data_IF_924713589125
#
_entry.id   IF_924713589125
#
_cell.length_a   1.000
_cell.length_b   1.000
_cell.length_c   1.000
_cell.angle_alpha   90.00
_cell.angle_beta   90.00
_cell.angle_gamma   90.00
#
_symmetry.space_group_name_H-M   'P 1'
#
loop_
_entity.id
_entity.type
_entity.pdbx_description
1 polymer ?
#
# COMPACT_ATOMS: atom_id res chain seq x y z
N UNK A 1 13.26 -17.00 -12.36
CA UNK A 1 13.72 -15.77 -12.21
C UNK A 1 12.84 -14.90 -11.63
N UNK A 2 13.15 -14.88 -10.25
CA UNK A 2 11.85 -13.97 -9.33
C UNK A 2 12.53 -12.66 -8.96
N UNK A 3 11.54 -11.21 -9.68
CA UNK A 3 11.86 -9.89 -9.30
C UNK A 3 11.19 -9.35 -7.78
N UNK A 4 11.72 -8.30 -7.09
CA UNK A 4 11.03 -8.09 -5.96
C UNK A 4 10.55 -6.19 -6.12
N UNK A 5 10.01 -6.00 -5.32
CA UNK A 5 9.67 -4.91 -5.09
C UNK A 5 9.38 -4.56 -3.66
N UNK A 6 10.19 -3.25 -3.43
CA UNK A 6 10.11 -2.60 -2.13
C UNK A 6 9.11 -1.08 -1.80
N UNK A 7 8.70 -1.70 -1.38
CA UNK A 7 7.57 -0.27 -0.72
C UNK A 7 8.37 0.71 -0.27
N UNK A 8 8.33 1.75 -0.67
CA UNK A 8 8.55 3.27 -0.27
C UNK A 8 8.35 4.55 -0.10
N UNK A 9 6.92 3.95 0.01
CA UNK A 9 5.76 5.29 0.80
C UNK A 9 4.82 4.92 1.61
N UNK A 10 4.22 5.37 3.05
CA UNK A 10 3.46 4.81 3.50
C UNK A 10 3.69 3.82 4.49
N UNK A 11 2.35 3.64 5.76
CA UNK A 11 2.73 2.36 6.37
C UNK A 11 3.45 1.10 6.07
N UNK A 12 3.66 0.92 4.82
CA UNK A 12 4.39 -0.13 3.94
C UNK A 12 5.82 0.27 3.62
N UNK A 13 6.11 1.05 3.82
CA UNK A 13 7.72 1.16 3.71
C UNK A 13 9.03 -0.12 4.27
N UNK A 14 9.27 -0.11 3.03
CA UNK A 14 10.38 -1.09 3.64
C UNK A 14 10.38 -2.56 3.59
N UNK A 15 8.62 -3.20 2.95
CA UNK A 15 8.24 -4.23 2.85
C UNK A 15 8.39 -4.50 1.31
N UNK A 16 9.31 -5.57 1.45
CA UNK A 16 9.35 -6.73 0.19
C UNK A 16 7.83 -7.62 -0.26
N UNK A 17 8.05 -7.29 -1.54
CA UNK A 17 7.07 -8.37 -2.27
C UNK A 17 7.75 -8.86 -3.25
N UNK A 18 8.34 -10.47 -3.68
CA UNK A 18 8.79 -10.75 -4.34
C UNK A 18 7.53 -11.23 -5.65
N UNK A 19 7.96 -11.36 -7.05
CA UNK A 19 7.26 -11.08 -7.87
C UNK A 19 7.81 -12.72 -8.77
N UNK A 20 7.25 -14.19 -8.25
CA UNK A 20 7.53 -15.10 -9.18
C UNK A 20 7.00 -15.10 -10.35
N UNK A 21 5.32 -15.07 -10.29
CA UNK A 21 4.41 -15.45 -11.78
C UNK A 21 3.75 -13.98 -11.46
N UNK A 22 2.29 -14.21 -12.84
CA UNK A 22 1.74 -13.07 -13.14
C UNK A 22 1.21 -12.78 -11.70
N UNK A 23 0.75 -11.93 -10.93
CA UNK A 23 0.08 -11.26 -9.75
C UNK A 23 -0.88 -9.87 -10.15
N UNK A 24 -1.90 -9.90 -9.91
CA UNK A 24 -2.79 -9.15 -9.60
C UNK A 24 -2.69 -7.97 -8.07
N UNK A 25 -2.52 -6.87 -8.29
CA UNK A 25 -2.60 -5.67 -8.06
C UNK A 25 -3.84 -5.05 -7.60
N UNK A 26 -4.48 -5.00 -6.57
CA UNK A 26 -5.36 -4.00 -5.92
C UNK A 26 -5.79 -3.99 -4.43
N UNK A 27 -7.06 -3.57 -4.27
CA UNK A 27 -7.42 -3.19 -2.92
C UNK A 27 -7.84 -4.33 -2.33
N UNK A 28 -8.73 -5.26 -3.51
CA UNK A 28 -9.86 -6.46 -2.88
C UNK A 28 -8.70 -7.43 -2.61
N UNK A 29 -9.08 -8.11 -1.64
CA UNK A 29 -8.39 -9.54 -1.20
C UNK A 29 -8.62 -10.46 -2.08
N UNK A 30 -8.53 -10.36 -3.00
CA UNK A 30 -8.29 -10.96 -4.67
C UNK A 30 -7.66 -10.86 -5.15
N UNK A 31 -6.88 -10.18 -4.52
CA UNK A 31 -5.62 -9.28 -5.51
C UNK A 31 -4.08 -10.64 -4.68
N UNK A 32 -3.28 -10.79 -5.40
CA UNK A 32 -1.64 -11.45 -5.08
C UNK A 32 -1.12 -10.40 -4.48
N UNK A 33 -1.29 -9.16 -3.98
CA UNK A 33 -0.72 -7.88 -3.75
C UNK A 33 -1.51 -7.36 -3.32
N UNK A 34 -2.46 -7.03 -2.51
CA UNK A 34 -3.23 -6.45 -1.35
C UNK A 34 -3.07 -4.82 -0.91
N UNK A 35 -3.34 -3.96 -1.80
CA UNK A 35 -2.78 -2.59 -1.14
C UNK A 35 -4.23 -1.90 -0.67
N UNK A 36 -4.25 -1.93 0.70
CA UNK A 36 -5.15 -1.27 1.53
C UNK A 36 -5.61 0.21 1.54
N UNK A 37 -5.69 0.51 0.34
CA UNK A 37 -5.23 2.26 0.49
C UNK A 37 -7.17 2.68 -0.62
N UNK A 38 -7.35 3.34 0.03
CA UNK A 38 -9.03 3.76 -0.49
C UNK A 38 -8.98 3.95 -1.80
N UNK A 39 -7.29 4.89 -2.33
CA UNK A 39 -7.41 5.31 -4.06
C UNK A 39 -6.76 4.35 -4.48
N UNK A 40 -7.14 2.60 -3.76
CA UNK A 40 -6.19 1.69 -5.15
C UNK A 40 -7.86 1.47 -5.62
N UNK A 41 -7.74 1.10 -6.62
CA UNK A 41 -9.11 0.45 -7.46
C UNK A 41 -8.94 -1.17 -6.80
N UNK A 42 -10.00 -1.84 -6.99
CA UNK A 42 -10.16 -3.25 -6.73
C UNK A 42 -9.86 -4.57 -7.30
N UNK A 43 -9.27 -4.09 -8.53
CA UNK A 43 -8.53 -4.44 -9.69
C UNK A 43 -7.79 -3.20 -10.13
N UNK A 44 -6.36 -2.92 -9.82
CA UNK A 44 -5.79 -1.64 -9.96
C UNK A 44 -4.92 -2.17 -11.43
N UNK A 45 -3.82 -2.88 -11.18
CA UNK A 45 -2.60 -3.81 -12.57
C UNK A 45 -2.60 -4.82 -12.24
N UNK A 46 -1.50 -5.05 -12.88
CA UNK A 46 -0.94 -6.76 -13.11
C UNK A 46 0.39 -6.09 -13.26
N UNK A 47 1.29 -7.35 -12.61
CA UNK A 47 2.69 -7.73 -12.95
C UNK A 47 2.41 -8.81 -13.97
N UNK A 48 3.37 -8.70 -14.85
CA UNK A 48 3.25 -9.54 -15.87
C UNK A 48 4.77 -10.53 -15.79
N UNK A 49 5.02 -11.64 -16.03
CA UNK A 49 6.71 -11.97 -15.73
C UNK A 49 6.42 -12.35 -17.61
N UNK A 50 7.14 -11.98 -18.72
CA UNK A 50 7.08 -12.54 -20.03
C UNK A 50 8.61 -12.17 -20.29
N UNK A 51 8.92 -13.37 -21.42
CA UNK A 51 10.57 -13.20 -22.03
C UNK A 51 11.50 -12.54 -20.72
N UNK A 52 11.64 -13.69 -19.81
CA UNK A 52 12.44 -13.28 -18.35
C UNK A 52 12.34 -11.62 -18.14
N UNK A 53 11.19 -11.09 -18.38
CA UNK A 53 11.45 -9.80 -17.79
C UNK A 53 10.03 -9.42 -17.23
N UNK A 54 10.42 -8.37 -16.03
CA UNK A 54 8.88 -7.70 -15.46
C UNK A 54 8.04 -6.53 -16.08
N UNK A 55 6.93 -6.53 -16.42
CA UNK A 55 5.90 -5.71 -17.20
C UNK A 55 4.88 -5.55 -16.16
N UNK A 56 4.76 -4.18 -16.16
CA UNK A 56 2.96 -3.52 -15.33
C UNK A 56 2.23 -2.94 -16.48
N UNK A 57 1.20 -3.30 -16.28
CA UNK A 57 -0.33 -3.21 -17.37
C UNK A 57 -1.70 -2.68 -16.31
N UNK A 58 -1.59 -1.25 -16.17
CA UNK A 58 -3.06 -1.07 -15.45
C UNK A 58 -4.42 -1.52 -15.89
N UNK A 59 -5.07 -1.87 -15.22
CA UNK A 59 -6.26 -2.74 -15.52
C UNK A 59 -7.37 -2.00 -15.94
N UNK A 60 -7.12 -0.29 -16.23
CA UNK A 60 -8.34 0.85 -15.96
C UNK A 60 -8.89 0.73 -14.51
N UNK A 61 -7.58 1.51 -13.82
CA UNK A 61 -7.79 2.21 -12.23
C UNK A 61 -8.09 3.53 -11.90
N UNK A 62 -8.77 4.12 -11.21
CA UNK A 62 -9.25 4.75 -10.94
C UNK A 62 -8.53 6.49 -10.62
N UNK A 63 -7.25 5.87 -10.48
CA UNK A 63 -6.31 7.06 -10.43
C UNK A 63 -5.04 6.97 -11.05
N UNK A 64 -4.98 5.81 -12.38
CA UNK A 64 -4.12 5.49 -12.74
C UNK A 64 -2.77 4.63 -12.41
N UNK A 65 -2.15 4.02 -12.81
CA UNK A 65 -0.62 3.97 -12.61
C UNK A 65 0.20 4.66 -13.24
N UNK A 66 1.73 4.66 -12.75
CA UNK A 66 2.97 5.35 -13.29
C UNK A 66 4.13 4.73 -12.67
N UNK A 67 5.21 4.67 -13.53
CA UNK A 67 6.19 4.23 -13.59
C UNK A 67 7.20 5.58 -13.84
N UNK A 68 7.78 6.03 -13.16
CA UNK A 68 9.23 6.93 -12.76
C UNK A 68 8.28 7.94 -12.97
N UNK A 69 6.97 8.22 -12.35
CA UNK A 69 6.27 9.48 -12.40
C UNK A 69 5.41 9.76 -13.49
N UNK A 70 5.54 9.05 -14.80
CA UNK A 70 4.54 9.27 -16.14
C UNK A 70 3.72 7.98 -16.31
N UNK A 71 2.62 8.55 -16.25
CA UNK A 71 1.31 7.52 -16.03
C UNK A 71 1.54 6.84 -17.35
N UNK A 72 1.00 5.55 -16.94
CA UNK A 72 1.13 4.32 -18.22
C UNK A 72 -0.10 4.04 -18.86
N UNK A 73 -0.24 4.04 -20.13
CA UNK A 73 -1.50 3.82 -20.90
C UNK A 73 -1.29 2.64 -21.65
N UNK A 74 -0.68 2.04 -21.88
CA UNK A 74 0.05 0.66 -22.28
C UNK A 74 0.73 -0.34 -21.25
N UNK A 75 0.80 -1.64 -21.58
CA UNK A 75 1.86 -2.04 -20.59
C UNK A 75 3.44 -2.10 -21.11
N UNK A 76 4.23 -2.17 -19.89
CA UNK A 76 5.19 -0.84 -19.70
C UNK A 76 6.43 -2.09 -19.07
N UNK A 77 7.55 -2.32 -20.28
CA UNK A 77 8.46 -3.27 -19.05
C UNK A 77 9.06 -2.17 -17.78
N UNK A 78 9.34 -2.87 -17.42
CA UNK A 78 10.28 -2.34 -16.18
C UNK A 78 11.06 -2.92 -15.68
N UNK A 79 12.45 -2.33 -15.39
CA UNK A 79 13.65 -1.68 -15.37
C UNK A 79 14.20 -2.30 -13.52
N UNK A 80 15.56 -2.32 -13.01
CA UNK A 80 15.69 -2.18 -12.13
C UNK A 80 15.75 -0.59 -11.48
N UNK A 81 15.95 -0.33 -10.36
CA UNK A 81 15.28 0.90 -9.96
C UNK A 81 14.57 1.52 -10.31
N UNK A 82 13.54 1.33 -11.03
CA UNK A 82 12.05 2.00 -11.76
C UNK A 82 11.38 2.14 -10.21
N UNK A 83 10.65 3.28 -10.44
CA UNK A 83 9.57 3.24 -9.37
C UNK A 83 8.34 3.37 -9.84
N UNK A 84 7.38 1.66 -9.68
CA UNK A 84 5.98 2.00 -9.90
C UNK A 84 5.59 2.93 -9.20
N UNK A 85 4.39 3.10 -9.26
CA UNK A 85 3.35 4.10 -8.60
C UNK A 85 1.94 3.53 -8.52
N UNK A 86 1.47 3.33 -7.86
CA UNK A 86 -0.63 2.62 -8.12
C UNK A 86 -0.93 3.64 -7.33
N UNK A 87 -1.89 4.84 -8.31
CA UNK A 87 -2.10 5.93 -7.20
C UNK A 87 -1.31 6.87 -6.31
N UNK A 88 -1.44 6.72 -5.10
CA UNK A 88 -0.14 7.48 -3.75
C UNK A 88 0.68 6.60 -3.50
N UNK A 89 1.30 5.42 -3.97
CA UNK A 89 1.85 4.01 -3.45
C UNK A 89 2.58 4.11 -4.50
N UNK A 90 4.14 3.83 -3.94
CA UNK A 90 5.44 4.44 -4.39
C UNK A 90 6.33 2.74 -4.09
N UNK A 91 6.61 2.39 -5.21
CA UNK A 91 7.16 0.89 -5.00
C UNK A 91 8.75 0.97 -5.66
N UNK A 92 9.76 0.18 -5.54
CA UNK A 92 11.50 0.22 -6.10
C UNK A 92 10.94 -0.96 -6.65
N UNK A 93 11.64 -1.09 -7.98
CA UNK A 93 11.76 -2.61 -8.84
C UNK A 93 13.22 -2.63 -7.89
N UNK A 94 13.45 -3.81 -7.95
CA UNK A 94 14.86 -4.40 -7.06
C UNK A 94 15.02 -5.26 -8.06
N UNK A 95 15.91 -5.82 -8.26
CA UNK A 95 16.60 -6.89 -9.70
C UNK A 95 16.87 -8.03 -8.97
N UNK A 96 15.91 -9.06 -9.97
CA UNK A 96 15.96 -10.51 -9.88
C UNK A 96 16.97 -11.33 -9.43
N UNK A 97 17.44 -11.77 -8.17
CA UNK A 97 18.38 -12.56 -8.09
C UNK A 97 17.99 -13.95 -8.65
N UNK A 98 19.18 -13.59 -9.78
CA UNK A 98 19.44 -14.96 -10.01
C UNK A 98 19.97 -16.06 -9.34
N UNK A 99 19.46 -17.65 -9.65
CA UNK A 99 20.02 -18.58 -8.92
C UNK A 99 21.14 -18.77 -9.70
N UNK A 100 22.28 -18.87 -8.71
CA UNK A 100 23.48 -18.75 -8.97
C UNK A 100 23.59 -20.32 -9.04
N UNK A 101 23.62 -20.71 -10.73
CA UNK A 101 24.03 -21.73 -10.81
C UNK A 101 25.42 -22.47 -10.59
N UNK A 102 25.64 -22.77 -9.04
CA UNK A 102 26.58 -22.99 -8.63
C UNK A 102 26.80 -24.64 -9.41
N UNK A 103 27.83 -24.81 -10.41
CA UNK A 103 28.13 -25.63 -10.47
C UNK A 103 28.89 -26.61 -10.02
N UNK A 104 28.34 -28.20 -9.33
CA UNK A 104 28.84 -29.04 -8.55
C UNK A 104 30.00 -29.37 -8.87
N UNK A 105 30.96 -28.79 -8.51
CA UNK A 105 32.65 -29.13 -8.35
C UNK A 105 33.14 -28.42 -7.40
N UNK A 106 32.95 -29.52 -5.88
CA UNK A 106 33.56 -30.38 -5.00
C UNK A 106 32.86 -30.79 -4.06
N UNK A 107 32.67 -32.32 -4.30
CA UNK A 107 32.58 -33.16 -2.73
C UNK A 107 33.51 -33.21 -1.68
N UNK A 108 32.99 -33.59 -0.96
CA UNK A 108 34.06 -33.73 0.51
C UNK A 108 34.73 -32.49 1.22
N UNK A 109 34.74 -32.05 2.76
CA UNK A 109 35.11 -32.72 3.79
C UNK A 109 34.58 -32.35 4.98
N UNK A 110 33.56 -33.06 6.04
CA UNK A 110 33.65 -32.59 7.38
C UNK A 110 32.20 -31.58 7.58
N UNK A 111 30.82 -32.37 8.14
CA UNK A 111 30.44 -33.70 8.93
C UNK A 111 31.81 -33.41 9.76
N UNK A 112 31.75 -32.90 10.95
CA UNK A 112 32.09 -33.08 12.62
C UNK A 112 32.06 -31.63 13.32
N UNK A 113 30.73 -31.10 13.46
CA UNK A 113 30.45 -30.58 14.70
C UNK A 113 29.02 -30.51 14.96
N UNK A 114 28.27 -31.66 15.01
CA UNK A 114 27.07 -31.74 15.79
C UNK A 114 27.48 -32.89 16.53
N UNK A 115 27.68 -32.71 17.95
CA UNK A 115 27.75 -33.41 19.16
C UNK A 115 28.10 -32.19 20.24
N UNK A 116 27.18 -32.54 21.79
CA UNK A 116 27.08 -31.40 22.65
C UNK A 116 26.77 -30.22 22.62
N UNK A 117 25.30 -29.68 22.53
CA UNK A 117 24.92 -28.65 23.36
C UNK A 117 24.01 -29.68 23.85
N UNK A 118 23.63 -30.71 24.73
CA UNK A 118 22.58 -31.00 25.44
C UNK A 118 22.30 -30.22 26.41
N UNK A 119 21.10 -30.04 27.04
CA UNK A 119 20.59 -29.43 28.13
C UNK A 119 20.38 -27.78 27.79
N UNK A 120 19.34 -27.05 27.86
CA UNK A 120 18.53 -25.94 28.12
C UNK A 120 17.43 -26.16 28.26
N UNK A 121 17.51 -26.13 29.65
CA UNK A 121 16.50 -25.85 30.75
C UNK A 121 14.80 -25.21 29.68
N UNK A 122 13.69 -26.37 29.86
CA UNK A 122 12.26 -25.36 29.70
C UNK A 122 12.25 -23.89 30.36
N UNK A 123 11.61 -23.02 29.96
CA UNK A 123 11.27 -22.25 30.26
C UNK A 123 10.04 -22.31 31.34
N UNK A 124 10.44 -21.56 32.20
CA UNK A 124 8.79 -20.86 33.38
C UNK A 124 7.31 -21.18 33.22
N UNK A 125 7.69 -20.70 32.08
CA UNK A 125 6.26 -20.61 31.64
C UNK A 125 5.16 -21.72 31.52
N UNK A 126 5.39 -22.56 31.73
CA UNK A 126 5.04 -23.81 31.41
C UNK A 126 4.44 -24.86 32.73
N UNK A 127 4.73 -23.93 34.10
CA UNK A 127 3.95 -24.42 35.11
C UNK A 127 2.71 -23.16 35.67
N UNK A 128 1.73 -23.49 35.68
CA UNK A 128 0.86 -22.67 36.45
C UNK A 128 -0.17 -22.49 35.22
N UNK A 129 -1.39 -23.04 34.61
CA UNK A 129 -2.62 -22.51 34.80
C UNK A 129 -3.70 -23.41 34.88
N UNK A 130 -3.71 -24.50 35.71
CA UNK A 130 -5.40 -25.30 36.15
C UNK A 130 -6.23 -23.87 36.80
N UNK A 131 -7.01 -23.37 35.74
CA UNK A 131 -7.69 -22.77 35.89
C UNK A 131 -8.94 -22.83 34.58
N UNK A 132 -9.67 -24.15 35.12
CA UNK A 132 -10.67 -24.84 34.18
C UNK A 132 -10.98 -24.32 32.99
N UNK A 133 -11.25 -24.38 31.66
CA UNK A 133 -11.86 -24.44 30.52
C UNK A 133 -13.12 -25.27 31.35
N UNK A 134 -14.46 -24.17 31.19
CA UNK A 134 -15.35 -24.72 31.35
C UNK A 134 -15.44 -25.72 29.58
N UNK A 135 -16.23 -26.43 29.59
CA UNK A 135 -16.76 -27.33 28.45
C UNK A 135 -17.83 -26.78 28.05
N UNK A 136 -17.90 -26.90 26.27
CA UNK A 136 -17.99 -26.19 24.87
C UNK A 136 -19.76 -26.15 25.25
N UNK A 137 -19.89 -27.08 26.29
CA UNK A 137 -21.31 -27.68 26.85
C UNK A 137 -22.49 -26.91 27.38
N UNK A 138 -21.90 -26.28 28.07
CA UNK A 138 -22.42 -24.95 28.81
C UNK A 138 -22.87 -23.46 28.66
N UNK A 139 -22.97 -23.91 27.29
CA UNK A 139 -22.84 -21.90 26.84
C UNK A 139 -24.32 -21.60 25.65
N UNK A 140 -24.79 -22.75 25.90
CA UNK A 140 -26.35 -22.67 24.67
C UNK A 140 -27.88 -22.73 25.48
N UNK A 141 -27.86 -22.51 26.65
CA UNK A 141 -29.16 -22.48 27.02
C UNK A 141 -29.90 -21.62 27.79
N UNK A 142 -29.58 -19.98 27.48
CA UNK A 142 -30.11 -18.95 27.47
C UNK A 142 -31.00 -18.32 26.33
N UNK A 143 -30.71 -18.72 24.77
CA UNK A 143 -30.97 -18.24 24.21
C UNK A 143 -32.02 -19.25 22.43
N UNK A 144 -33.34 -18.83 22.85
CA UNK A 144 -34.51 -19.45 22.34
C UNK A 144 -34.23 -18.86 20.88
N UNK A 145 -33.54 -19.59 19.56
CA UNK A 145 -33.15 -19.42 18.44
C UNK A 145 -34.57 -19.85 17.61
N UNK A 146 -35.57 -19.49 16.52
CA UNK A 146 -36.45 -20.09 15.58
C UNK A 146 -35.54 -20.52 14.57
N UNK A 147 -36.35 -21.67 13.71
CA UNK A 147 -35.71 -22.34 12.51
C UNK A 147 -34.50 -21.81 11.77
N UNK A 148 -35.02 -20.72 11.70
CA UNK A 148 -34.46 -19.42 10.75
C UNK A 148 -33.05 -19.08 11.46
N UNK A 149 -32.91 -19.21 12.43
CA UNK A 149 -31.59 -18.81 13.71
C UNK A 149 -31.71 -16.95 13.76
N UNK A 150 -33.49 -16.62 13.97
CA UNK A 150 -33.42 -15.35 14.29
C UNK A 150 -34.05 -15.82 15.72
N UNK A 151 -33.49 -14.30 16.38
CA UNK A 151 -33.68 -14.54 18.28
C UNK A 151 -34.88 -14.04 18.34
N UNK A 152 -36.22 -14.49 19.16
CA UNK A 152 -37.18 -14.24 19.10
C UNK A 152 -37.78 -13.29 19.87
N UNK A 153 -36.88 -12.56 21.04
CA UNK A 153 -37.06 -11.45 21.78
C UNK A 153 -36.73 -10.35 21.47
N UNK A 154 -36.60 -9.70 19.98
CA UNK A 154 -36.28 -8.73 19.57
C UNK A 154 -37.31 -7.55 19.82
N UNK A 155 -37.45 -6.93 21.29
CA UNK A 155 -38.72 -5.88 21.64
C UNK A 155 -38.24 -4.54 20.66
N UNK A 156 -39.12 -4.50 19.50
CA UNK A 156 -39.68 -3.59 18.91
C UNK A 156 -39.91 -2.27 19.54
N UNK A 157 -38.83 -1.11 19.76
CA UNK A 157 -38.98 0.20 20.92
C UNK A 157 -39.89 0.74 19.38
N UNK A 158 -40.81 1.08 20.71
CA UNK A 158 -41.95 1.64 19.93
C UNK A 158 -41.73 3.00 19.50
N UNK A 159 -42.26 3.49 18.91
CA UNK A 159 -41.97 4.61 18.00
C UNK A 159 -42.49 5.87 18.58
N UNK A 160 -41.61 6.61 18.88
CA UNK A 160 -41.67 8.08 19.44
C UNK A 160 -42.94 8.82 18.76
N UNK A 161 -43.48 9.10 20.43
CA UNK A 161 -44.76 9.74 19.57
C UNK A 161 -44.53 10.68 18.81
N UNK A 162 -45.14 11.15 17.33
CA UNK A 162 -45.22 12.12 17.08
C UNK A 162 -45.58 13.03 17.59
N UNK A 163 -45.10 14.27 17.92
CA UNK A 163 -46.25 15.22 18.77
C UNK A 163 -47.48 15.91 17.93
N UNK A 164 -48.52 16.06 18.23
CA UNK A 164 -49.48 16.50 17.26
C UNK A 164 -49.48 18.02 17.52
N UNK A 165 -49.29 19.32 16.54
CA UNK A 165 -49.18 20.40 16.21
C UNK A 165 -48.18 21.09 16.08
N UNK A 166 -47.08 20.18 15.05
CA UNK A 166 -46.00 20.92 14.69
C UNK A 166 -46.58 21.83 13.41
N UNK A 167 -46.90 23.04 13.56
CA UNK A 167 -46.67 24.32 12.31
C UNK A 167 -46.09 24.51 11.27
N UNK A 168 -45.88 23.52 10.18
CA UNK A 168 -45.05 23.53 9.14
C UNK A 168 -44.79 25.00 8.35
N UNK A 169 -45.48 25.99 8.69
CA UNK A 169 -45.39 27.17 8.36
C UNK A 169 -44.43 27.95 8.94
N UNK A 170 -43.64 27.64 9.08
CA UNK A 170 -42.62 28.74 9.69
C UNK A 170 -41.06 28.21 9.53
N UNK A 171 -40.75 27.87 8.21
CA UNK A 171 -39.64 27.99 7.74
C UNK A 171 -38.69 29.14 8.08
N UNK A 172 -38.10 29.45 8.65
CA UNK A 172 -37.10 30.58 8.70
C UNK A 172 -36.61 30.87 7.36
N UNK A 173 -36.55 31.66 6.55
CA UNK A 173 -35.46 31.90 5.63
C UNK A 173 -34.25 31.53 5.58
N UNK A 174 -33.47 30.42 4.83
CA UNK A 174 -31.73 30.44 5.18
C UNK A 174 -31.39 31.39 4.82
N UNK A 175 -30.52 31.34 5.73
CA UNK A 175 -29.42 32.97 5.78
C UNK A 175 -29.11 33.08 3.85
N UNK A 176 -28.66 33.91 4.01
CA UNK A 176 -27.95 34.21 2.54
C UNK A 176 -26.69 33.76 2.54
N UNK A 177 -25.51 33.28 1.83
CA UNK A 177 -24.41 32.31 1.85
C UNK A 177 -23.82 33.71 1.84
N UNK A 178 -22.65 33.78 2.97
CA UNK A 178 -22.17 34.68 2.99
C UNK A 178 -20.67 34.65 1.92
N UNK A 179 -20.03 35.54 1.65
CA UNK A 179 -18.96 35.10 1.10
C UNK A 179 -17.64 34.78 2.21
N UNK A 180 -17.36 33.51 1.39
CA UNK A 180 -16.03 32.87 2.52
C UNK A 180 -14.77 33.46 1.37
N UNK A 181 -14.10 33.71 2.04
CA UNK A 181 -12.85 34.24 1.31
C UNK A 181 -11.73 32.81 1.20
N UNK A 182 -11.66 32.27 0.42
CA UNK A 182 -11.57 31.02 0.13
C UNK A 182 -9.65 31.55 0.21
N UNK A 183 -8.86 30.94 1.59
CA UNK A 183 -7.63 31.26 1.70
C UNK A 183 -7.02 30.01 0.53
N UNK A 184 -5.55 31.06 -0.41
CA UNK A 184 -5.03 30.47 -1.29
C UNK A 184 -5.01 28.87 -1.07
N UNK A 185 -5.16 28.08 -2.56
CA UNK A 185 -5.34 26.98 -2.12
C UNK A 185 -3.52 26.21 -1.90
N UNK A 186 -3.05 25.51 -1.34
CA UNK A 186 -1.67 24.55 -0.91
C UNK A 186 -1.07 24.34 -2.74
N UNK A 187 -1.62 24.15 -3.31
CA UNK A 187 -1.31 23.34 -4.29
C UNK A 187 -1.07 24.39 -5.07
N UNK A 188 -1.34 25.83 -5.25
CA UNK A 188 -1.01 26.88 -6.22
C UNK A 188 0.51 27.77 -5.17
N UNK A 189 0.41 27.54 -4.35
CA UNK A 189 2.12 27.81 -3.44
C UNK A 189 2.94 27.15 -3.70
N UNK A 190 2.97 25.62 -3.85
CA UNK A 190 3.75 24.70 -4.20
C UNK A 190 4.26 25.03 -5.77
N UNK A 191 3.37 25.01 -6.86
CA UNK A 191 3.53 25.49 -8.32
C UNK A 191 4.15 26.91 -8.84
N UNK A 192 4.25 27.93 -7.60
CA UNK A 192 4.93 29.21 -7.86
C UNK A 192 6.61 28.95 -7.17
N UNK A 193 6.44 28.00 -6.05
CA UNK A 193 7.99 27.59 -5.72
C UNK A 193 8.57 26.56 -6.94
N UNK A 194 8.08 25.72 -7.05
CA UNK A 194 8.72 25.33 -8.27
C UNK A 194 9.10 26.17 -9.31
N UNK A 195 8.35 26.57 -9.49
CA UNK A 195 8.73 28.10 -10.91
C UNK A 195 9.73 28.51 -10.43
N UNK A 196 10.12 29.08 -9.03
CA UNK A 196 11.39 29.74 -8.86
C UNK A 196 12.53 29.40 -8.62
N UNK A 197 12.48 27.93 -7.91
CA UNK A 197 13.56 26.89 -8.34
C UNK A 197 13.82 26.65 -9.35
N UNK A 198 13.10 26.44 -10.35
CA UNK A 198 13.19 26.17 -11.58
C UNK A 198 14.18 27.25 -12.31
N UNK A 199 14.42 28.41 -12.49
CA UNK A 199 14.96 29.73 -12.85
C UNK A 199 16.22 30.09 -11.68
N UNK A 200 16.04 29.64 -10.52
CA UNK A 200 17.21 29.98 -10.24
C UNK A 200 18.17 28.58 -10.32
N UNK A 201 18.07 27.52 -10.49
CA UNK A 201 18.70 26.25 -11.36
C UNK A 201 19.37 26.68 -12.49
N UNK A 202 18.47 27.37 -13.35
CA UNK A 202 18.62 27.38 -15.17
C UNK A 202 19.83 28.96 -15.05
N UNK A 203 19.99 29.83 -14.17
CA UNK A 203 20.80 30.68 -14.15
C UNK A 203 21.87 30.28 -13.49
N UNK A 204 21.84 29.53 -12.39
CA UNK A 204 22.98 29.02 -11.76
C UNK A 204 24.12 27.82 -13.20
N UNK A 205 23.27 27.23 -13.90
CA UNK A 205 23.74 26.76 -14.98
C UNK A 205 24.37 27.26 -16.30
N UNK A 206 23.67 28.57 -16.15
CA UNK A 206 24.26 29.88 -17.46
C UNK A 206 25.54 30.22 -17.15
N UNK A 207 25.86 30.73 -15.48
CA UNK A 207 27.05 30.93 -15.11
C UNK A 207 27.96 30.33 -15.12
N UNK A 208 27.61 28.63 -14.71
CA UNK A 208 28.94 28.13 -14.66
C UNK A 208 29.42 27.60 -16.56
N UNK A 209 28.31 27.48 -17.24
CA UNK A 209 28.62 27.81 -18.84
C UNK A 209 29.88 28.85 -18.68
N UNK A 210 29.25 30.17 -19.08
CA UNK A 210 30.00 31.57 -19.18
C UNK A 210 31.35 31.24 -18.64
N UNK A 211 31.12 31.29 -17.36
CA UNK A 211 32.89 30.74 -16.53
C UNK A 211 33.49 29.62 -17.24
N UNK A 212 33.38 28.51 -17.62
CA UNK A 212 34.00 27.67 -18.56
C UNK A 212 34.57 28.54 -19.71
N UNK A 213 33.41 28.84 -20.53
CA UNK A 213 34.00 29.98 -21.90
C UNK A 213 34.93 30.80 -21.73
N UNK A 214 34.43 31.62 -20.58
CA UNK A 214 35.51 32.36 -20.50
C UNK A 214 36.83 31.74 -19.67
N UNK A 215 36.82 30.53 -19.25
CA UNK A 215 38.51 29.83 -18.67
C UNK A 215 39.09 29.24 -19.68
N UNK A 216 38.22 28.94 -21.10
CA UNK A 216 38.78 28.47 -22.49
C UNK A 216 39.19 30.04 -23.07
N UNK A 217 38.29 31.04 -23.15
CA UNK A 217 38.94 31.82 -24.24
C UNK A 217 40.52 32.69 -23.44
N UNK A 218 40.61 32.50 -22.00
CA UNK A 218 41.47 33.15 -21.37
C UNK A 218 42.84 32.26 -21.07
N UNK A 219 42.96 31.57 -21.55
CA UNK A 219 43.82 30.54 -21.24
C UNK A 219 44.95 30.45 -22.82
#
# INVERSE_FOLDING_TARGET
MTWKIQAITDDLTGQEIAIDRDMLVGRHQAADIVLQAAEISRKHAAFLLKDNALWVQDLGSSNGTFVNDLRIEQETRLKQDDVVQFASLKFLVLEPVAPVEVAPEVEETAEQVVEEIETVEKTPAQQMNDQGIPELKERDASVNLTRDGMPTNVGIPKPAPIAEGVDLSSVKPEPAPIPVEQPVSRVEQEKEAQKNASIGLISLIVLIILAIIAWVLFK
#
